data_IF_645875346603
#
_entry.id   IF_645875346603
#
_cell.length_a   1.000
_cell.length_b   1.000
_cell.length_c   1.000
_cell.angle_alpha   90.00
_cell.angle_beta   90.00
_cell.angle_gamma   90.00
#
_symmetry.space_group_name_H-M   'P 1'
#
loop_
_entity.id
_entity.type
_entity.pdbx_description
1 polymer ?
#
# COMPACT_ATOMS: atom_id res chain seq x y z
N UNK A 1 -21.25 12.33 -10.25
CA UNK A 1 -19.96 10.43 -10.03
C UNK A 1 -21.02 10.12 -9.98
N UNK A 2 -20.70 8.38 -10.50
CA UNK A 2 -21.02 6.81 -10.50
C UNK A 2 -20.56 6.57 -9.10
N UNK A 3 -21.46 6.51 -8.23
CA UNK A 3 -20.63 5.48 -6.69
C UNK A 3 -20.12 4.21 -7.05
N UNK A 4 -20.84 3.58 -7.72
CA UNK A 4 -19.80 2.28 -7.58
C UNK A 4 -18.35 2.04 -8.39
N UNK A 5 -18.30 3.15 -9.35
CA UNK A 5 -17.46 3.53 -10.09
C UNK A 5 -16.27 4.28 -9.19
N UNK A 6 -16.72 4.97 -8.38
CA UNK A 6 -15.88 5.41 -7.29
C UNK A 6 -15.18 4.86 -6.37
N UNK A 7 -16.38 3.86 -5.67
CA UNK A 7 -15.87 2.75 -5.17
C UNK A 7 -14.99 1.49 -5.85
N UNK A 8 -15.06 1.53 -6.82
CA UNK A 8 -13.79 0.69 -7.52
C UNK A 8 -12.75 1.43 -7.90
N UNK A 9 -12.25 2.64 -8.01
CA UNK A 9 -11.33 3.32 -7.77
C UNK A 9 -10.19 3.51 -7.06
N UNK A 10 -11.46 3.88 -5.26
CA UNK A 10 -10.78 3.87 -4.73
C UNK A 10 -9.95 2.44 -3.69
N UNK A 11 -10.83 1.60 -4.05
CA UNK A 11 -10.36 0.10 -3.69
C UNK A 11 -8.79 -0.19 -4.77
N UNK A 12 -9.07 0.22 -5.77
CA UNK A 12 -7.63 0.27 -6.46
C UNK A 12 -6.33 0.89 -5.93
N UNK A 13 -6.85 2.06 -5.29
CA UNK A 13 -5.91 3.02 -4.49
C UNK A 13 -5.83 2.12 -3.65
N UNK A 14 -6.59 1.73 -2.65
CA UNK A 14 -6.03 1.08 -1.50
C UNK A 14 -5.07 -0.45 -1.81
N UNK A 15 -5.21 -1.15 -2.81
CA UNK A 15 -4.57 -1.99 -3.43
C UNK A 15 -3.02 -1.48 -3.60
N UNK A 16 -2.82 -0.29 -3.78
CA UNK A 16 -1.50 0.49 -4.89
C UNK A 16 -0.85 0.98 -3.60
N UNK A 17 -1.71 1.36 -2.66
CA UNK A 17 -1.08 1.74 -1.06
C UNK A 17 -0.37 0.74 -0.27
N UNK A 18 -1.09 -0.62 -0.30
CA UNK A 18 -0.82 -1.77 0.23
C UNK A 18 0.31 -2.14 -0.58
N UNK A 19 1.26 -2.46 -1.62
CA UNK A 19 1.87 -2.88 -2.61
C UNK A 19 2.81 -2.04 -2.35
N UNK A 20 2.73 -0.69 -2.06
CA UNK A 20 4.03 0.51 -1.63
C UNK A 20 4.21 -0.08 -0.30
N UNK A 21 3.46 0.05 0.50
CA UNK A 21 4.08 -0.56 1.78
C UNK A 21 5.12 -1.39 1.95
N UNK A 22 4.71 -2.63 1.49
CA UNK A 22 5.31 -3.78 1.15
C UNK A 22 6.83 -4.21 0.04
N UNK A 23 6.70 -2.82 -0.80
CA UNK A 23 8.12 -2.77 -1.65
C UNK A 23 8.98 -2.13 -0.69
N UNK A 24 8.41 -0.97 0.05
CA UNK A 24 9.48 0.33 0.65
C UNK A 24 9.68 -0.48 2.08
N UNK A 25 8.73 -1.88 2.90
CA UNK A 25 9.39 -2.63 3.64
C UNK A 25 10.37 -3.58 3.59
N UNK A 26 10.63 -3.68 1.77
CA UNK A 26 11.74 -4.40 1.37
C UNK A 26 13.04 -3.67 1.54
N UNK A 27 12.57 -2.64 0.72
CA UNK A 27 13.32 -1.18 0.05
C UNK A 27 14.49 -0.66 1.40
N UNK A 28 13.95 -0.38 2.71
CA UNK A 28 14.61 -0.76 4.38
C UNK A 28 15.07 -1.31 4.62
N UNK A 29 15.29 -3.13 4.05
CA UNK A 29 16.36 -3.94 4.68
C UNK A 29 17.30 -3.82 3.78
N UNK A 30 17.30 -3.47 2.59
CA UNK A 30 18.21 -3.42 1.51
C UNK A 30 19.05 -2.11 1.60
N UNK A 31 18.41 -0.82 1.72
CA UNK A 31 19.05 0.06 2.47
C UNK A 31 20.46 0.14 2.74
N UNK A 32 21.66 0.60 2.99
CA UNK A 32 22.59 0.77 3.70
C UNK A 32 22.39 1.71 4.72
N UNK A 33 22.39 3.18 4.11
CA UNK A 33 22.41 4.88 4.48
C UNK A 33 21.05 4.98 5.39
N UNK A 34 21.25 5.45 6.49
CA UNK A 34 20.07 5.71 7.72
C UNK A 34 19.18 6.80 6.96
N UNK A 35 19.77 7.77 6.22
CA UNK A 35 18.67 8.93 5.79
C UNK A 35 17.75 8.51 4.84
N UNK A 36 18.37 7.50 3.99
CA UNK A 36 17.30 6.73 2.89
C UNK A 36 16.19 5.64 3.84
N UNK A 37 16.71 5.42 4.94
CA UNK A 37 15.91 4.77 5.57
C UNK A 37 14.87 5.26 6.15
N UNK A 38 15.26 6.32 6.70
CA UNK A 38 14.14 7.38 7.39
C UNK A 38 12.91 8.19 5.93
N UNK A 39 13.98 8.05 4.75
CA UNK A 39 12.82 8.72 3.73
C UNK A 39 12.36 7.44 3.34
N UNK A 40 12.38 6.31 3.44
CA UNK A 40 11.82 5.20 3.03
C UNK A 40 10.54 5.25 4.39
N UNK A 41 11.00 5.15 5.17
CA UNK A 41 10.04 5.05 6.82
C UNK A 41 8.77 6.28 6.85
N UNK A 42 9.12 7.17 6.33
CA UNK A 42 8.13 8.69 6.37
C UNK A 42 7.27 8.39 4.83
N UNK A 43 7.66 7.47 3.91
CA UNK A 43 6.88 7.27 2.41
C UNK A 43 6.24 6.16 3.03
N UNK A 44 6.34 5.00 4.16
CA UNK A 44 5.75 3.61 4.54
C UNK A 44 4.29 4.55 5.37
N UNK A 45 4.84 5.11 5.98
CA UNK A 45 3.77 5.51 7.04
C UNK A 45 2.53 6.65 6.04
N UNK A 46 2.84 7.32 5.27
CA UNK A 46 2.03 7.84 4.09
C UNK A 46 1.13 7.16 3.19
N UNK A 47 1.95 5.67 3.24
CA UNK A 47 1.10 4.96 2.13
C UNK A 47 0.27 4.13 3.31
N UNK A 48 0.54 4.21 4.54
CA UNK A 48 -0.23 3.46 5.60
C UNK A 48 -1.17 4.36 5.65
N UNK A 49 -1.39 5.85 6.43
CA UNK A 49 -2.19 6.75 6.01
C UNK A 49 -3.16 6.73 5.03
N UNK A 50 -2.72 7.00 3.88
CA UNK A 50 -4.12 6.85 2.42
C UNK A 50 -4.68 5.70 2.26
N UNK A 51 -3.77 4.69 2.44
CA UNK A 51 -4.46 3.56 2.74
C UNK A 51 -5.89 3.17 3.41
N UNK A 52 -5.43 3.68 4.81
CA UNK A 52 -6.72 3.80 5.95
C UNK A 52 -7.71 4.91 6.04
N UNK A 53 -7.34 5.86 4.78
CA UNK A 53 -8.34 7.19 4.35
C UNK A 53 -9.01 6.48 3.24
N UNK A 54 -8.54 6.03 2.75
CA UNK A 54 -9.19 5.21 1.43
C UNK A 54 -10.79 4.73 1.74
N UNK A 55 -10.05 3.52 2.75
CA UNK A 55 -10.39 2.38 3.23
C UNK A 55 -11.65 3.01 4.07
N UNK A 56 -11.72 3.97 4.78
CA UNK A 56 -12.84 5.10 5.49
C UNK A 56 -13.85 5.68 4.54
N UNK A 57 -13.80 5.85 3.27
CA UNK A 57 -13.98 6.78 2.18
C UNK A 57 -14.74 5.73 1.43
N UNK A 58 -14.80 4.48 1.46
CA UNK A 58 -15.53 3.13 0.50
C UNK A 58 -16.56 3.31 1.54
N UNK A 59 -16.17 2.71 2.83
CA UNK A 59 -17.25 2.61 3.87
C UNK A 59 -18.06 3.40 3.78
N UNK A 60 -17.90 4.80 4.10
CA UNK A 60 -18.76 6.02 3.80
C UNK A 60 -20.02 5.74 3.19
N UNK A 61 -19.73 5.03 1.89
CA UNK A 61 -20.35 5.24 0.50
C UNK A 61 -21.25 4.09 0.59
N UNK A 62 -20.93 2.81 1.98
CA UNK A 62 -21.74 1.55 2.37
C UNK A 62 -20.77 0.81 0.97
N UNK A 63 -19.82 1.03 0.80
CA UNK A 63 -18.98 0.19 -0.10
C UNK A 63 -18.02 -1.06 1.02
N UNK A 64 -17.47 -2.23 -0.07
CA UNK A 64 -16.43 -2.85 1.37
C UNK A 64 -15.80 -2.61 0.45
N UNK A 65 -14.64 -2.08 1.35
CA UNK A 65 -13.27 -1.68 1.52
C UNK A 65 -12.68 -3.01 1.35
N UNK A 66 -11.73 -3.72 0.30
CA UNK A 66 -11.04 -4.68 -0.20
C UNK A 66 -9.68 -4.61 -0.13
N UNK A 67 -9.81 -5.41 1.65
CA UNK A 67 -7.90 -4.57 2.21
C UNK A 67 -7.83 -6.07 1.90
N UNK A 68 -7.31 -6.43 1.37
CA UNK A 68 -6.56 -7.38 0.88
C UNK A 68 -4.74 -7.85 1.54
N UNK A 69 -5.09 -8.20 2.87
CA UNK A 69 -3.72 -9.01 3.09
C UNK A 69 -2.91 -9.70 2.22
N UNK A 70 -2.45 -8.99 1.27
CA UNK A 70 -1.68 -9.71 0.38
C UNK A 70 -0.03 -10.02 0.82
N UNK A 71 -0.84 -11.54 1.60
CA UNK A 71 0.97 -12.22 2.11
C UNK A 71 1.44 -12.72 1.05
N UNK A 72 1.44 -13.00 -0.35
CA UNK A 72 1.98 -13.23 -1.01
C UNK A 72 2.40 -12.89 -2.59
N UNK A 73 2.93 -11.92 -2.42
CA UNK A 73 3.75 -11.58 -3.84
C UNK A 73 4.68 -10.83 -3.92
N UNK A 74 5.80 -11.15 -4.44
CA UNK A 74 7.47 -10.19 -5.05
C UNK A 74 8.04 -10.76 -3.66
N UNK A 75 9.01 -11.61 -3.33
CA UNK A 75 10.54 -12.33 -3.07
C UNK A 75 11.09 -13.11 -3.81
N UNK A 76 10.25 -14.19 -5.06
CA UNK A 76 10.92 -14.82 -5.32
C UNK A 76 11.90 -14.84 -6.00
N UNK A 77 12.02 -13.57 -6.83
CA UNK A 77 12.98 -13.63 -8.11
C UNK A 77 14.31 -12.28 -8.08
N UNK A 78 14.28 -12.23 -6.89
CA UNK A 78 15.94 -11.37 -6.83
C UNK A 78 16.58 -12.53 -5.74
N UNK A 79 16.24 -13.67 -5.40
CA UNK A 79 17.29 -14.20 -4.39
C UNK A 79 17.96 -15.72 -5.81
N UNK A 80 17.45 -15.86 -6.85
CA UNK A 80 18.23 -16.54 -7.28
C UNK A 80 19.33 -15.92 -7.65
N UNK A 81 20.64 -16.18 -7.15
CA UNK A 81 22.30 -16.46 -7.68
C UNK A 81 22.59 -16.67 -8.95
#
# INVERSE_FOLDING_TARGET
MNRDKSIVELNNRIDINSDRVQIIETAIIFASESDIKDLFYKFQETSKIYKSELAKEVQKMSGIAIVINNNSFFCETLVKS
#
